data_IF_903270897641
#
_entry.id   IF_903270897641
#
_cell.length_a   1.000
_cell.length_b   1.000
_cell.length_c   1.000
_cell.angle_alpha   90.00
_cell.angle_beta   90.00
_cell.angle_gamma   90.00
#
_symmetry.space_group_name_H-M   'P 1'
#
loop_
_entity.id
_entity.type
_entity.pdbx_description
1 polymer ?
#
# COMPACT_ATOMS: atom_id res chain seq x y z
N UNK A 1 -19.97 19.09 -8.81
CA UNK A 1 -18.96 18.38 -8.86
C UNK A 1 -17.81 18.52 -9.22
N UNK A 2 -16.77 19.37 -8.73
CA UNK A 2 -15.36 19.12 -9.73
C UNK A 2 -14.54 18.16 -9.97
N UNK A 3 -14.03 17.72 -11.16
CA UNK A 3 -12.63 16.86 -11.41
C UNK A 3 -13.63 15.54 -11.88
N UNK A 4 -14.87 15.49 -13.62
CA UNK A 4 -15.34 14.62 -14.03
C UNK A 4 -14.06 14.21 -15.14
N UNK A 5 -13.60 13.34 -15.12
CA UNK A 5 -12.95 13.12 -16.83
C UNK A 5 -14.37 12.10 -17.79
N UNK A 6 -14.02 12.63 -18.95
CA UNK A 6 -14.50 11.82 -20.08
C UNK A 6 -14.35 10.85 -20.16
N UNK A 7 -15.35 10.32 -20.87
CA UNK A 7 -15.19 8.68 -21.00
C UNK A 7 -13.91 8.03 -21.99
N UNK A 8 -13.30 8.89 -23.08
CA UNK A 8 -11.87 8.78 -23.64
C UNK A 8 -11.19 8.46 -22.51
N UNK A 9 -11.01 9.43 -21.31
CA UNK A 9 -9.91 9.29 -20.06
C UNK A 9 -9.95 8.39 -18.87
N UNK A 10 -11.25 7.72 -18.91
CA UNK A 10 -11.14 6.57 -18.61
C UNK A 10 -10.13 5.29 -18.85
N UNK A 11 -10.17 5.40 -19.93
CA UNK A 11 -9.75 4.35 -20.93
C UNK A 11 -8.09 4.12 -20.21
N UNK A 12 -7.27 5.07 -20.06
CA UNK A 12 -5.89 4.91 -20.02
C UNK A 12 -5.85 4.45 -18.70
N UNK A 13 -6.75 4.78 -17.84
CA UNK A 13 -6.82 4.57 -16.08
C UNK A 13 -7.23 3.42 -16.12
N UNK A 14 -8.07 2.58 -16.80
CA UNK A 14 -8.59 1.43 -16.88
C UNK A 14 -7.30 0.08 -17.26
N UNK A 15 -6.54 0.84 -18.23
CA UNK A 15 -5.61 0.14 -18.43
C UNK A 15 -4.38 0.09 -17.65
N UNK A 16 -4.06 0.73 -17.17
CA UNK A 16 -3.14 1.39 -15.97
C UNK A 16 -3.65 -0.12 -14.50
N UNK A 17 -5.27 0.03 -14.39
CA UNK A 17 -5.16 -1.08 -13.31
C UNK A 17 -5.34 -2.28 -14.10
N UNK A 18 -5.72 -2.95 -14.96
CA UNK A 18 -5.41 -3.74 -15.83
C UNK A 18 -3.87 -4.17 -15.27
N UNK A 19 -2.60 -3.67 -16.29
CA UNK A 19 -1.46 -4.01 -16.19
C UNK A 19 -1.11 -4.28 -14.42
N UNK A 20 -1.84 -3.61 -13.73
CA UNK A 20 -1.39 -3.63 -12.30
C UNK A 20 -2.02 -4.93 -11.54
N UNK A 21 -3.32 -5.49 -11.62
CA UNK A 21 -3.71 -6.03 -11.25
C UNK A 21 -2.89 -7.51 -12.22
N UNK A 22 -3.09 -7.75 -13.38
CA UNK A 22 -1.81 -8.87 -14.01
C UNK A 22 -0.68 -9.08 -13.24
N UNK A 23 0.14 -7.18 -13.37
CA UNK A 23 1.72 -8.14 -12.06
C UNK A 23 1.31 -8.35 -10.77
N UNK A 24 0.20 -7.94 -9.55
CA UNK A 24 0.18 -8.35 -9.21
C UNK A 24 -0.82 -10.17 -8.64
N UNK A 25 -1.23 -10.61 -9.66
CA UNK A 25 -1.13 -12.23 -9.87
C UNK A 25 0.20 -12.68 -10.46
N UNK A 26 0.51 -12.20 -11.45
CA UNK A 26 1.92 -12.91 -11.49
C UNK A 26 2.84 -12.91 -10.83
N UNK A 27 2.91 -11.98 -9.65
CA UNK A 27 4.05 -12.23 -8.62
C UNK A 27 3.59 -12.69 -7.58
N UNK A 28 2.61 -13.02 -7.43
CA UNK A 28 1.91 -13.71 -6.32
C UNK A 28 1.85 -12.45 -5.03
N UNK A 29 1.92 -11.03 -5.59
CA UNK A 29 2.38 -10.16 -4.91
C UNK A 29 1.24 -10.16 -3.28
N UNK A 30 0.09 -10.31 -3.29
CA UNK A 30 -1.60 -10.56 -2.70
C UNK A 30 -0.79 -11.81 -1.43
N UNK A 31 -0.85 -12.77 -2.01
CA UNK A 31 -0.37 -14.13 -0.81
C UNK A 31 1.13 -14.20 -0.26
N UNK A 32 2.11 -13.76 -1.19
CA UNK A 32 3.71 -13.41 -0.89
C UNK A 32 3.92 -12.07 0.20
N UNK A 33 2.68 -11.17 0.02
CA UNK A 33 2.22 -9.80 1.01
C UNK A 33 2.35 -10.10 2.25
N UNK A 34 1.07 -11.34 2.36
CA UNK A 34 0.59 -12.05 3.42
C UNK A 34 1.27 -12.53 4.18
N UNK A 35 2.16 -13.36 2.76
CA UNK A 35 3.04 -14.50 3.72
C UNK A 35 3.96 -13.86 4.77
N UNK A 36 4.77 -13.34 3.66
CA UNK A 36 6.14 -12.57 4.66
C UNK A 36 5.37 -11.54 5.34
N UNK A 37 4.24 -11.32 5.75
CA UNK A 37 3.91 -10.45 7.13
C UNK A 37 3.73 -11.35 7.85
N UNK A 38 3.36 -12.45 8.35
CA UNK A 38 3.16 -13.84 9.24
C UNK A 38 4.41 -13.94 10.16
N UNK A 39 5.75 -13.73 9.89
CA UNK A 39 6.59 -14.07 10.70
C UNK A 39 6.73 -12.71 11.98
N UNK A 40 6.15 -11.87 11.15
CA UNK A 40 6.57 -10.43 11.45
C UNK A 40 5.53 -10.15 12.69
N UNK A 41 3.79 -10.55 12.79
CA UNK A 41 3.02 -10.47 13.16
C UNK A 41 2.74 -11.63 13.71
N UNK A 42 2.79 -13.04 13.59
CA UNK A 42 2.83 -13.90 14.66
C UNK A 42 3.97 -14.71 15.00
N UNK A 43 4.96 -14.92 15.08
CA UNK A 43 6.16 -15.26 15.05
C UNK A 43 6.43 -14.70 16.79
N UNK A 44 6.55 -13.37 16.70
CA UNK A 44 6.22 -12.83 18.33
C UNK A 44 5.42 -12.84 19.03
N UNK A 45 4.38 -13.71 18.43
CA UNK A 45 3.53 -13.66 19.74
C UNK A 45 3.53 -15.35 20.46
N UNK A 46 4.32 -16.28 19.81
CA UNK A 46 4.27 -17.22 20.23
C UNK A 46 5.21 -17.05 21.63
N UNK A 47 6.43 -16.88 21.80
CA UNK A 47 7.05 -16.41 23.41
C UNK A 47 6.26 -15.27 23.86
N UNK A 48 5.12 -14.98 23.65
CA UNK A 48 4.39 -13.88 24.68
C UNK A 48 2.96 -14.91 24.88
N UNK A 49 2.68 -15.68 24.66
CA UNK A 49 1.08 -15.77 24.53
C UNK A 49 1.58 -17.32 25.22
N UNK A 50 2.30 -18.15 25.35
CA UNK A 50 2.58 -19.31 26.12
C UNK A 50 2.67 -18.74 27.52
N UNK A 51 3.43 -17.74 28.05
CA UNK A 51 3.31 -17.43 29.37
C UNK A 51 2.44 -17.08 30.24
N UNK A 52 1.66 -16.11 29.30
CA UNK A 52 0.51 -15.52 29.43
C UNK A 52 -0.63 -16.76 30.19
N UNK A 53 -1.05 -17.52 28.94
CA UNK A 53 -1.99 -18.56 29.62
C UNK A 53 -1.85 -19.53 30.64
N UNK A 54 -0.73 -19.88 31.39
CA UNK A 54 0.30 -20.84 32.50
C UNK A 54 -0.72 -19.14 33.29
N UNK A 55 0.40 -17.64 33.40
CA UNK A 55 -0.56 -16.75 34.49
C UNK A 55 -1.78 -16.21 34.61
N UNK A 56 -2.52 -16.82 33.50
CA UNK A 56 -4.07 -15.73 33.61
C UNK A 56 -4.95 -16.58 34.85
N UNK A 57 -4.20 -18.29 34.92
CA UNK A 57 -4.97 -19.05 36.18
C UNK A 57 -4.26 -18.87 37.55
N UNK A 58 -3.13 -18.36 37.34
CA UNK A 58 -1.94 -18.79 38.55
C UNK A 58 -2.14 -17.40 39.53
N UNK A 59 -1.36 -16.06 38.59
CA UNK A 59 -1.19 -14.86 38.88
C UNK A 59 -1.75 -14.19 37.67
N UNK A 60 -3.32 -13.29 37.86
CA UNK A 60 -3.94 -12.55 36.64
C UNK A 60 -3.29 -11.00 36.97
N UNK A 61 -3.00 -10.70 37.54
CA UNK A 61 -2.29 -9.63 37.90
C UNK A 61 -1.10 -9.43 37.25
N UNK A 62 -0.11 -10.38 36.96
CA UNK A 62 0.92 -10.46 36.33
C UNK A 62 0.76 -10.53 34.77
N UNK A 63 -0.31 -11.51 34.31
CA UNK A 63 -0.26 -11.97 33.06
C UNK A 63 -0.88 -10.29 32.49
N UNK A 64 -1.85 -9.54 33.34
CA UNK A 64 -2.43 -8.14 32.98
C UNK A 64 -1.23 -7.20 32.47
N UNK A 65 -0.28 -7.18 33.47
CA UNK A 65 0.93 -6.40 33.12
C UNK A 65 2.00 -7.00 32.38
N UNK A 66 2.00 -8.06 32.02
CA UNK A 66 3.09 -8.42 30.62
C UNK A 66 1.93 -8.12 29.53
N UNK A 67 1.15 -8.14 29.54
CA UNK A 67 0.54 -7.64 28.35
C UNK A 67 0.18 -6.05 27.96
N UNK A 68 0.19 -5.41 29.00
CA UNK A 68 0.54 -3.85 28.99
C UNK A 68 1.66 -3.66 28.34
N UNK A 69 2.79 -4.64 28.68
CA UNK A 69 4.19 -4.25 28.50
C UNK A 69 4.65 -4.39 27.25
N UNK A 70 3.88 -5.63 26.97
CA UNK A 70 4.30 -6.35 24.95
C UNK A 70 3.41 -5.47 23.98
N UNK A 71 1.72 -5.17 24.59
CA UNK A 71 1.41 -4.05 23.44
C UNK A 71 2.46 -3.28 22.23
N UNK A 72 3.29 -2.34 23.49
CA UNK A 72 3.92 -1.39 22.50
C UNK A 72 5.12 -2.16 21.96
N UNK A 73 5.72 -3.03 22.35
CA UNK A 73 6.44 -3.77 21.13
C UNK A 73 5.64 -4.50 19.88
N UNK A 74 4.69 -5.39 20.15
CA UNK A 74 3.80 -5.78 18.96
C UNK A 74 3.47 -4.72 18.34
N UNK A 75 3.21 -3.50 18.60
CA UNK A 75 2.81 -2.11 17.92
C UNK A 75 3.73 -2.12 16.74
N UNK A 76 5.24 -1.58 17.01
CA UNK A 76 6.42 -2.11 16.98
C UNK A 76 6.67 -2.66 15.44
N UNK A 77 6.73 -3.93 15.89
CA UNK A 77 6.87 -5.16 14.97
C UNK A 77 5.89 -5.40 13.99
N UNK A 78 4.68 -5.39 14.38
CA UNK A 78 3.82 -5.01 13.04
C UNK A 78 3.61 -3.66 12.74
N UNK A 79 3.91 -2.85 13.08
CA UNK A 79 4.51 -1.38 11.72
C UNK A 79 5.31 -1.71 11.09
N UNK A 80 6.50 -2.13 11.09
CA UNK A 80 7.57 -2.67 10.36
C UNK A 80 7.58 -3.35 9.62
N UNK A 81 6.18 -5.12 9.83
CA UNK A 81 6.14 -5.30 8.97
C UNK A 81 5.25 -4.93 7.65
N UNK A 82 4.41 -4.57 8.09
CA UNK A 82 3.33 -3.25 7.12
C UNK A 82 4.35 -2.25 6.24
N UNK A 83 5.36 -1.74 6.56
CA UNK A 83 6.00 -0.93 6.01
C UNK A 83 7.28 -1.75 4.98
N UNK A 84 7.30 -2.84 4.97
CA UNK A 84 7.97 -3.83 4.33
C UNK A 84 7.35 -4.38 2.51
N UNK A 85 5.60 -4.29 2.73
CA UNK A 85 4.89 -4.93 2.05
C UNK A 85 4.79 -3.63 0.84
N UNK A 86 4.46 -2.53 1.08
CA UNK A 86 4.24 -0.77 0.69
C UNK A 86 5.29 -0.93 -0.62
N UNK A 87 6.30 -0.88 -0.45
CA UNK A 87 7.23 -0.88 -1.49
C UNK A 87 6.83 -1.90 -3.02
N UNK A 88 6.62 -2.55 -3.05
CA UNK A 88 6.57 -3.92 -3.76
C UNK A 88 5.23 -3.29 -4.58
N UNK A 89 4.12 -2.73 -3.46
CA UNK A 89 2.76 -2.91 -4.48
C UNK A 89 2.87 -1.28 -4.77
N UNK A 90 3.62 -0.34 -4.13
CA UNK A 90 4.42 0.64 -5.33
C UNK A 90 4.84 0.48 -6.32
N UNK A 91 6.53 -0.22 -6.39
CA UNK A 91 6.82 -0.40 -7.63
C UNK A 91 6.32 -1.05 -8.40
N UNK A 92 5.14 -2.15 -8.47
CA UNK A 92 4.45 -2.82 -9.25
C UNK A 92 3.01 -1.52 -10.40
N UNK A 93 2.40 -0.68 -9.41
CA UNK A 93 1.76 0.57 -10.03
C UNK A 93 2.65 0.84 -10.50
N UNK A 94 4.30 1.54 -10.53
CA UNK A 94 4.83 2.42 -11.36
C UNK A 94 4.64 1.47 -13.01
N UNK A 95 5.19 0.57 -12.61
CA UNK A 95 5.62 -0.56 -13.60
C UNK A 95 4.58 -0.69 -14.80
N UNK A 96 3.74 -0.65 -13.65
CA UNK A 96 2.19 -0.80 -14.59
C UNK A 96 2.03 -0.15 -15.43
N UNK A 97 1.95 1.76 -14.92
CA UNK A 97 2.05 2.95 -15.56
C UNK A 97 2.52 2.71 -16.49
N UNK A 98 4.15 2.59 -16.33
CA UNK A 98 4.36 2.91 -17.58
C UNK A 98 4.42 1.61 -18.86
N UNK A 99 4.16 0.71 -18.71
CA UNK A 99 3.30 -0.70 -19.44
C UNK A 99 2.61 0.24 -20.10
N UNK A 100 1.22 0.74 -19.22
CA UNK A 100 0.25 1.52 -19.49
C UNK A 100 0.01 2.17 -21.00
N UNK A 101 1.66 3.11 -20.19
CA UNK A 101 1.81 4.39 -21.47
C UNK A 101 2.63 3.84 -22.55
N UNK A 102 3.20 2.91 -22.76
CA UNK A 102 3.99 2.34 -23.60
C UNK A 102 2.75 1.71 -24.83
N UNK A 103 2.18 0.73 -24.22
CA UNK A 103 0.91 0.22 -24.61
C UNK A 103 0.04 0.96 -25.50
N UNK A 104 -0.43 2.18 -25.01
CA UNK A 104 -1.84 3.36 -25.54
C UNK A 104 -0.78 4.34 -26.50
N UNK A 105 0.23 4.56 -26.42
CA UNK A 105 1.31 5.26 -26.56
C UNK A 105 0.62 7.15 -26.56
N UNK A 106 1.29 8.31 -27.10
CA UNK A 106 1.28 9.23 -27.37
C UNK A 106 0.78 9.77 -25.97
N UNK A 107 1.39 9.43 -24.83
CA UNK A 107 1.43 10.06 -23.27
C UNK A 107 -0.16 10.46 -23.00
N UNK A 108 -0.77 9.41 -23.35
CA UNK A 108 -2.29 9.64 -22.82
C UNK A 108 -2.28 9.40 -21.82
N UNK A 109 -1.64 8.37 -21.08
CA UNK A 109 -2.24 8.15 -19.56
C UNK A 109 -1.21 9.72 -19.09
N UNK A 110 -0.42 9.92 -19.16
CA UNK A 110 0.37 11.24 -18.51
C UNK A 110 -0.56 12.13 -18.92
N UNK A 111 -1.09 12.58 -20.02
CA UNK A 111 -2.21 13.51 -19.76
C UNK A 111 -3.26 13.48 -18.62
N UNK A 112 -3.61 12.55 -18.84
CA UNK A 112 -4.83 11.79 -18.01
C UNK A 112 -4.36 12.63 -16.13
N UNK A 113 -3.27 12.14 -16.12
CA UNK A 113 -2.94 11.55 -14.38
C UNK A 113 -2.58 13.01 -14.35
N UNK A 114 -1.68 14.22 -15.34
CA UNK A 114 -1.93 15.97 -14.97
C UNK A 114 -3.21 16.54 -14.87
N UNK A 115 -4.01 15.80 -15.77
CA UNK A 115 -5.75 16.71 -15.38
C UNK A 115 -6.14 16.10 -14.24
N UNK A 116 -6.09 14.70 -13.91
CA UNK A 116 -6.75 14.52 -12.04
C UNK A 116 -5.92 15.55 -11.12
N UNK A 117 -4.47 15.51 -11.67
CA UNK A 117 -3.60 16.58 -10.78
C UNK A 117 -4.10 17.62 -10.43
N UNK A 118 -4.57 18.52 -11.67
CA UNK A 118 -4.97 19.60 -11.71
C UNK A 118 -6.48 19.91 -10.87
N UNK A 119 -7.70 18.84 -10.58
CA UNK A 119 -8.86 18.78 -9.86
C UNK A 119 -9.03 19.20 -8.52
N UNK A 120 -7.63 19.21 -8.14
CA UNK A 120 -7.09 19.32 -6.90
C UNK A 120 -8.24 18.69 -5.80
N UNK A 121 -8.13 17.28 -5.73
CA UNK A 121 -9.24 16.42 -5.33
C UNK A 121 -8.65 16.13 -3.81
N UNK A 122 -9.55 16.42 -2.51
CA UNK A 122 -8.66 15.81 -1.28
C UNK A 122 -7.68 14.51 -1.18
N UNK A 123 -8.35 13.37 -1.88
CA UNK A 123 -8.22 12.17 -1.75
C UNK A 123 -6.90 12.11 -2.31
N UNK A 124 -6.33 12.77 -3.74
CA UNK A 124 -4.88 13.09 -4.31
C UNK A 124 -4.35 13.92 -3.86
N UNK A 125 -4.45 15.20 -2.92
CA UNK A 125 -4.22 15.62 -2.23
C UNK A 125 -3.26 15.38 -0.92
N UNK A 126 -4.05 14.27 -0.59
CA UNK A 126 -3.66 13.65 0.79
C UNK A 126 -2.59 12.46 1.15
N UNK A 127 -2.82 12.31 -0.48
CA UNK A 127 -1.66 11.02 -0.84
C UNK A 127 -0.80 11.98 -0.97
N UNK A 128 -0.21 12.99 -1.83
CA UNK A 128 0.60 13.69 -1.72
C UNK A 128 1.35 14.52 -0.53
N UNK A 129 0.52 14.45 0.30
CA UNK A 129 0.85 14.80 1.86
C UNK A 129 0.55 13.86 2.69
N UNK A 130 1.73 14.19 4.09
CA UNK A 130 1.41 13.20 5.38
C UNK A 130 -0.03 12.84 5.67
N UNK A 131 -1.11 13.11 5.01
CA UNK A 131 -1.80 13.04 6.03
C UNK A 131 -3.52 12.16 5.12
N UNK A 132 -2.92 11.51 4.43
CA UNK A 132 -3.64 10.06 3.60
C UNK A 132 -3.58 9.03 4.79
N UNK A 133 -4.03 7.98 4.84
CA UNK A 133 -3.85 7.17 6.04
C UNK A 133 -2.93 5.90 5.67
N UNK A 134 -2.50 5.55 6.41
CA UNK A 134 -0.54 4.77 6.57
C UNK A 134 -1.15 4.10 5.36
N UNK A 135 -2.19 3.11 5.20
CA UNK A 135 -2.57 1.64 4.75
C UNK A 135 -2.28 2.55 3.48
N UNK A 136 -3.33 3.55 2.94
CA UNK A 136 -3.40 3.96 1.45
C UNK A 136 -1.94 4.72 0.96
N UNK A 137 -1.15 4.97 1.59
CA UNK A 137 0.05 5.98 1.49
C UNK A 137 1.49 4.53 1.53
N UNK A 138 1.21 3.49 2.06
CA UNK A 138 1.70 2.50 2.01
C UNK A 138 1.48 1.48 1.02
N UNK A 139 -0.21 1.70 0.23
CA UNK A 139 0.21 0.79 -0.70
C UNK A 139 0.16 1.08 -2.12
N UNK A 140 -0.11 2.77 -1.96
CA UNK A 140 -0.32 3.46 -3.50
C UNK A 140 0.65 4.66 -3.79
N UNK A 141 1.29 4.71 -4.77
CA UNK A 141 2.54 5.90 -5.08
C UNK A 141 1.30 7.24 -5.42
N UNK A 142 2.18 8.55 -4.88
CA UNK A 142 1.37 9.53 -5.01
C UNK A 142 1.36 9.76 -6.80
N UNK A 143 0.00 10.86 -7.22
CA UNK A 143 0.03 11.19 -8.51
C UNK A 143 0.75 11.90 -8.69
N UNK A 144 2.17 12.89 -8.16
CA UNK A 144 3.53 13.32 -8.69
C UNK A 144 4.01 12.48 -8.75
N UNK A 145 4.21 11.23 -7.74
CA UNK A 145 5.24 10.11 -8.48
C UNK A 145 4.61 9.19 -9.57
N UNK A 146 3.71 9.26 -9.86
CA UNK A 146 3.17 8.35 -11.42
C UNK A 146 3.60 9.29 -12.16
N UNK A 147 2.88 10.48 -12.21
CA UNK A 147 3.56 11.79 -13.60
C UNK A 147 5.06 11.70 -13.93
N UNK A 148 5.99 11.81 -12.59
CA UNK A 148 7.58 11.75 -12.79
C UNK A 148 8.26 10.41 -13.16
N UNK A 149 7.39 8.71 -13.04
CA UNK A 149 8.28 7.82 -13.10
C UNK A 149 7.59 7.58 -14.75
N UNK A 150 6.37 8.02 -15.48
CA UNK A 150 6.05 7.96 -16.67
C UNK A 150 7.05 8.75 -17.79
N UNK A 151 7.07 10.29 -17.16
CA UNK A 151 7.82 11.32 -18.07
C UNK A 151 9.35 11.11 -17.87
N UNK A 152 10.01 10.01 -17.24
CA UNK A 152 11.22 9.57 -17.20
C UNK A 152 11.50 8.25 -17.80
N UNK A 153 9.66 7.60 -18.25
CA UNK A 153 10.14 6.21 -19.11
C UNK A 153 9.97 6.61 -20.59
N UNK A 154 9.09 8.05 -21.04
CA UNK A 154 9.21 8.57 -22.61
C UNK A 154 10.28 9.23 -23.14
#
# INVERSE_FOLDING_TARGET
MRGVLTLEEWKPIVVAAIFYHKKMTERDLTNSGFRSMIPYVFLPMIPFFIPVIFLVNTNPLLAIALVIAYTPVYAVVAKYGFTRYSPLLRAAMLEADAEANAFLGNNTLLDVLKRIDRFGLDDVENLKTQKAPTSRKLQRPSITRRIENISATT
#
